data_IF_680539974524
#
_entry.id   IF_680539974524
#
_cell.length_a   1.000
_cell.length_b   1.000
_cell.length_c   1.000
_cell.angle_alpha   90.00
_cell.angle_beta   90.00
_cell.angle_gamma   90.00
#
_symmetry.space_group_name_H-M   'P 1'
#
loop_
_entity.id
_entity.type
_entity.pdbx_description
1 polymer ?
#
# COMPACT_ATOMS: atom_id res chain seq x y z
N UNK A 1 22.27 -11.47 -5.24
CA UNK A 1 21.13 -12.00 -5.45
C UNK A 1 20.59 -11.86 -7.08
N UNK A 2 21.42 -11.25 -8.29
CA UNK A 2 21.45 -11.47 -9.59
C UNK A 2 19.96 -10.41 -9.67
N UNK A 3 19.63 -9.43 -9.41
CA UNK A 3 18.48 -8.52 -9.74
C UNK A 3 18.89 -7.28 -10.07
N UNK A 4 18.58 -7.14 -11.08
CA UNK A 4 19.20 -5.39 -11.38
C UNK A 4 17.98 -4.10 -10.89
N UNK A 5 18.62 -3.90 -9.65
CA UNK A 5 17.52 -3.15 -8.77
C UNK A 5 17.97 -1.71 -9.17
N UNK A 6 16.75 -0.87 -9.77
CA UNK A 6 17.17 0.73 -9.91
C UNK A 6 16.65 1.92 -8.61
N UNK A 7 16.87 2.39 -7.87
CA UNK A 7 16.60 3.55 -7.04
C UNK A 7 16.24 4.59 -7.75
N UNK A 8 14.95 4.98 -7.25
CA UNK A 8 14.12 5.56 -7.74
C UNK A 8 13.21 6.86 -7.04
N UNK A 9 13.05 8.38 -7.19
CA UNK A 9 11.99 8.90 -6.79
C UNK A 9 10.96 8.74 -7.69
N UNK A 10 10.13 10.00 -6.87
CA UNK A 10 8.33 10.04 -7.54
C UNK A 10 9.05 11.47 -9.19
N UNK A 11 10.03 11.76 -9.01
CA UNK A 11 10.70 12.70 -9.75
C UNK A 11 11.41 12.03 -10.88
N UNK A 12 12.18 10.89 -10.64
CA UNK A 12 12.37 10.17 -11.89
C UNK A 12 12.00 10.03 -12.70
N UNK A 13 12.24 10.63 -13.95
CA UNK A 13 11.08 9.73 -14.97
C UNK A 13 9.71 11.07 -15.32
N UNK A 14 9.91 11.77 -14.30
CA UNK A 14 7.89 12.39 -13.38
C UNK A 14 6.84 10.91 -13.07
N UNK A 15 7.61 9.73 -12.58
CA UNK A 15 6.95 8.53 -12.24
C UNK A 15 5.24 9.05 -11.49
N UNK A 16 6.06 9.65 -10.41
CA UNK A 16 4.85 10.18 -8.88
C UNK A 16 5.20 11.71 -9.08
N UNK A 17 3.57 12.28 -9.28
CA UNK A 17 3.44 13.62 -9.10
C UNK A 17 2.50 13.75 -7.40
N UNK A 18 2.86 14.54 -7.10
CA UNK A 18 1.82 15.24 -5.74
C UNK A 18 1.55 16.71 -5.74
N UNK A 19 0.98 17.19 -5.46
CA UNK A 19 0.58 18.55 -4.42
C UNK A 19 1.08 18.65 -2.91
N UNK A 20 2.08 19.53 -2.90
CA UNK A 20 1.66 19.81 -1.40
C UNK A 20 0.81 19.70 -0.18
N UNK A 21 0.64 18.96 0.78
CA UNK A 21 -0.82 18.97 1.83
C UNK A 21 -1.02 20.09 1.82
N UNK A 22 -2.52 20.23 1.99
CA UNK A 22 -3.07 21.70 2.31
C UNK A 22 -3.29 21.98 3.72
N UNK A 23 -2.87 22.50 4.55
CA UNK A 23 -2.48 23.69 5.26
C UNK A 23 -4.04 23.51 6.00
N UNK A 24 -4.13 22.97 7.16
CA UNK A 24 -5.90 23.13 7.83
C UNK A 24 -5.53 23.59 8.95
N UNK A 25 -5.17 22.26 10.11
CA UNK A 25 -5.02 22.91 11.82
C UNK A 25 -3.48 22.89 11.87
N UNK A 26 -2.89 22.34 11.24
CA UNK A 26 -1.46 21.84 11.00
C UNK A 26 -0.92 21.99 9.86
N UNK A 27 0.29 22.62 9.75
CA UNK A 27 1.27 22.74 8.55
C UNK A 27 2.57 21.41 8.77
N UNK A 28 1.95 20.60 8.00
CA UNK A 28 2.93 19.54 8.22
C UNK A 28 4.06 19.99 6.83
N UNK A 29 4.34 21.40 6.90
CA UNK A 29 5.85 21.35 6.13
C UNK A 29 5.57 20.84 4.55
N UNK A 30 6.67 20.32 3.81
CA UNK A 30 6.71 19.53 2.45
C UNK A 30 6.39 18.39 2.26
N UNK A 31 5.07 18.14 2.71
CA UNK A 31 4.44 16.79 2.72
C UNK A 31 3.55 16.77 1.59
N UNK A 32 3.72 15.72 0.57
CA UNK A 32 2.96 15.83 -0.42
C UNK A 32 1.91 14.47 -0.75
N UNK A 33 0.52 14.92 -0.98
CA UNK A 33 -0.70 14.03 -1.44
C UNK A 33 -0.61 13.34 -3.15
N UNK A 34 -0.42 12.42 -3.62
CA UNK A 34 -0.19 11.22 -4.72
C UNK A 34 -1.45 11.96 -5.26
N UNK A 35 -1.04 12.71 -6.80
CA UNK A 35 -2.33 13.22 -7.71
C UNK A 35 -1.82 12.15 -9.02
N UNK A 36 -1.09 11.99 -9.24
CA UNK A 36 -0.72 10.57 -10.16
C UNK A 36 0.50 9.83 -10.43
N UNK A 37 -0.03 8.42 -10.60
CA UNK A 37 1.52 7.53 -11.15
C UNK A 37 1.32 7.07 -12.21
N UNK A 38 2.72 7.19 -13.03
CA UNK A 38 2.76 6.83 -14.44
C UNK A 38 3.31 5.36 -14.67
N UNK A 39 2.12 4.79 -14.56
CA UNK A 39 1.92 2.85 -14.07
C UNK A 39 2.18 2.59 -15.75
N UNK A 40 2.20 3.19 -17.02
CA UNK A 40 2.93 3.19 -18.30
C UNK A 40 4.35 2.78 -18.36
N UNK A 41 5.18 4.08 -17.61
CA UNK A 41 6.87 4.20 -17.56
C UNK A 41 7.22 2.82 -16.56
N UNK A 42 6.48 3.21 -15.61
CA UNK A 42 6.97 1.82 -14.21
C UNK A 42 6.73 0.07 -15.04
N UNK A 43 5.66 -0.19 -16.31
CA UNK A 43 5.78 -1.13 -16.62
C UNK A 43 6.71 -1.46 -17.32
N UNK A 44 6.83 -0.07 -18.07
CA UNK A 44 8.16 -0.70 -19.38
C UNK A 44 9.30 -0.24 -18.48
N UNK A 45 9.81 0.09 -17.12
CA UNK A 45 11.03 -0.55 -16.53
C UNK A 45 11.13 -2.07 -15.68
N UNK A 46 9.60 -2.03 -15.77
CA UNK A 46 9.60 -4.13 -15.11
C UNK A 46 9.93 -4.43 -16.34
N UNK A 47 9.18 -4.65 -17.45
CA UNK A 47 9.75 -5.45 -18.83
C UNK A 47 10.59 -5.54 -19.17
N UNK A 48 11.48 -4.12 -19.04
CA UNK A 48 13.19 -3.99 -19.40
C UNK A 48 13.56 -4.79 -18.49
N UNK A 49 12.88 -5.43 -17.24
CA UNK A 49 14.33 -6.72 -16.34
C UNK A 49 14.45 -5.76 -14.90
N UNK A 50 14.36 -4.49 -15.08
CA UNK A 50 14.62 -3.75 -14.08
C UNK A 50 13.71 -3.99 -12.72
N UNK A 51 14.34 -3.49 -11.57
CA UNK A 51 13.68 -3.53 -10.44
C UNK A 51 13.26 -2.27 -9.83
N UNK A 52 12.69 -1.52 -9.52
CA UNK A 52 12.56 -0.26 -9.34
C UNK A 52 12.45 0.08 -7.75
N UNK A 53 12.65 0.58 -7.12
CA UNK A 53 13.07 0.75 -5.55
C UNK A 53 12.75 2.30 -5.48
N UNK A 54 11.50 2.37 -4.98
CA UNK A 54 10.87 3.82 -4.56
C UNK A 54 11.48 4.32 -3.64
N UNK A 55 11.74 5.32 -3.17
CA UNK A 55 12.11 6.30 -2.14
C UNK A 55 10.51 7.05 -1.86
N UNK A 56 10.54 6.99 -0.72
CA UNK A 56 8.83 7.87 -0.09
C UNK A 56 9.24 9.49 -0.60
N UNK A 57 9.74 9.85 -1.39
CA UNK A 57 10.07 11.25 -2.17
C UNK A 57 9.24 11.23 -3.16
N UNK A 58 8.25 12.40 -3.95
CA UNK A 58 7.19 13.13 -4.84
C UNK A 58 7.65 14.61 -5.41
N UNK A 59 7.09 15.05 -6.37
CA UNK A 59 7.17 16.37 -6.54
C UNK A 59 6.40 16.85 -7.15
N UNK A 60 6.19 18.03 -7.34
CA UNK A 60 4.94 18.78 -7.66
C UNK A 60 4.92 19.51 -9.34
N UNK A 61 5.81 19.11 -9.86
CA UNK A 61 6.05 19.07 -11.30
C UNK A 61 6.91 20.64 -11.48
N UNK A 62 6.90 21.74 -10.22
CA UNK A 62 7.61 23.30 -10.68
C UNK A 62 8.90 23.32 -9.60
N UNK A 63 9.34 21.54 -9.16
CA UNK A 63 11.00 21.93 -8.48
C UNK A 63 10.90 21.53 -7.35
N UNK A 64 9.62 21.52 -6.61
CA UNK A 64 9.71 21.44 -5.30
C UNK A 64 9.43 20.12 -4.77
N UNK A 65 10.91 19.23 -4.35
CA UNK A 65 10.35 18.20 -3.71
C UNK A 65 9.21 17.31 -2.44
N UNK A 66 8.62 16.63 -2.26
CA UNK A 66 7.71 16.06 -1.18
C UNK A 66 7.95 14.61 -0.62
N UNK A 67 7.60 14.93 0.62
CA UNK A 67 7.87 13.78 1.47
C UNK A 67 6.49 12.85 1.80
N UNK A 68 6.48 11.86 1.05
CA UNK A 68 5.00 11.60 0.54
C UNK A 68 5.05 10.12 1.80
N UNK A 69 4.25 9.51 2.21
CA UNK A 69 4.02 8.52 3.11
C UNK A 69 4.36 6.79 1.90
N UNK A 70 4.88 6.22 2.59
CA UNK A 70 5.36 4.86 1.11
C UNK A 70 4.33 3.86 1.30
N UNK A 71 3.42 3.64 2.41
CA UNK A 71 2.34 2.61 2.10
C UNK A 71 1.11 3.59 0.97
N UNK A 72 1.00 5.02 0.74
CA UNK A 72 0.21 5.92 -0.11
C UNK A 72 1.09 5.46 -1.37
N UNK A 73 2.45 5.40 -1.93
CA UNK A 73 2.86 5.41 -2.70
C UNK A 73 2.94 4.02 -3.36
N UNK A 74 2.78 3.16 -2.38
CA UNK A 74 3.09 1.43 -2.75
C UNK A 74 1.73 1.03 -2.99
N UNK A 75 0.67 1.80 -2.58
CA UNK A 75 -0.70 1.03 -2.77
C UNK A 75 -1.45 2.37 -4.57
N UNK A 76 -0.72 3.62 -4.49
CA UNK A 76 -1.24 4.55 -5.82
C UNK A 76 -0.07 3.79 -6.52
N UNK A 77 0.91 2.90 -6.72
CA UNK A 77 1.95 2.50 -7.64
C UNK A 77 1.13 1.01 -8.24
N UNK A 78 0.67 0.31 -7.34
CA UNK A 78 -0.03 -1.17 -7.05
C UNK A 78 -1.09 -0.53 -8.13
N UNK A 79 -1.80 0.39 -8.02
CA UNK A 79 -3.49 0.91 -8.71
C UNK A 79 -2.78 1.00 -9.96
N UNK A 80 -1.83 1.82 -10.20
CA UNK A 80 -1.23 2.24 -11.41
C UNK A 80 -0.39 1.14 -12.45
N UNK A 81 -0.48 0.36 -11.57
CA UNK A 81 0.22 -1.13 -12.77
C UNK A 81 -0.74 -2.35 -12.83
N UNK A 82 -1.96 -2.07 -11.98
CA UNK A 82 -2.97 -2.96 -11.93
C UNK A 82 -3.98 -3.55 -13.52
N UNK A 83 -3.49 -2.16 -15.05
CA UNK A 83 -4.17 -2.21 -15.76
C UNK A 83 -2.91 -3.27 -16.44
N UNK A 84 -1.29 -3.41 -16.53
CA UNK A 84 -0.68 -4.01 -17.02
C UNK A 84 0.07 -5.29 -16.95
N UNK A 85 -0.53 -5.50 -15.11
CA UNK A 85 0.00 -6.70 -14.98
C UNK A 85 -0.94 -7.73 -13.58
N UNK A 86 -0.82 -8.43 -13.57
CA UNK A 86 -1.65 -9.15 -12.10
C UNK A 86 -0.65 -8.90 -10.83
N UNK A 87 -1.55 -7.75 -10.12
CA UNK A 87 -0.66 -7.10 -8.97
C UNK A 87 -1.09 -7.70 -8.19
N UNK A 88 0.15 -8.32 -7.19
CA UNK A 88 -0.52 -8.58 -5.68
C UNK A 88 0.71 -7.21 -4.77
N UNK A 89 -0.34 -6.68 -3.85
CA UNK A 89 0.37 -5.23 -3.46
C UNK A 89 0.66 -6.25 -1.58
N UNK A 90 2.04 -6.23 -1.27
CA UNK A 90 2.13 -7.01 -0.15
C UNK A 90 2.78 -5.58 1.00
N UNK A 91 2.02 -5.88 2.17
CA UNK A 91 2.24 -4.90 3.21
C UNK A 91 3.00 -5.60 4.03
N UNK A 92 4.16 -4.97 4.64
CA UNK A 92 4.96 -5.86 5.62
C UNK A 92 4.67 -4.88 6.88
N UNK A 93 4.37 -5.39 7.96
CA UNK A 93 3.80 -4.72 9.91
C UNK A 93 4.58 -6.07 10.58
N UNK A 94 4.57 -5.05 11.54
CA UNK A 94 5.36 -5.61 12.58
C UNK A 94 4.24 -7.46 13.44
N UNK A 95 3.40 -7.72 12.72
CA UNK A 95 2.29 -8.46 13.06
C UNK A 95 2.08 -9.46 12.00
N UNK A 96 1.94 -10.17 12.38
CA UNK A 96 1.64 -11.75 10.79
C UNK A 96 0.75 -11.64 10.48
N UNK A 97 -0.29 -10.60 10.35
CA UNK A 97 -1.45 -10.02 9.81
C UNK A 97 -2.60 -9.01 10.45
N UNK A 98 -3.83 -9.06 10.17
CA UNK A 98 -4.93 -9.07 10.62
C UNK A 98 -5.29 -9.82 11.69
N UNK A 99 -5.26 -10.16 13.31
CA UNK A 99 -5.67 -11.29 14.24
C UNK A 99 -6.90 -10.56 14.69
N UNK A 100 -7.18 -11.81 15.04
CA UNK A 100 -8.02 -11.45 16.35
C UNK A 100 -7.45 -11.63 17.77
N UNK A 101 -8.31 -10.65 18.57
CA UNK A 101 -7.62 -10.47 20.41
C UNK A 101 -8.17 -12.05 20.40
N UNK A 102 -7.35 -12.48 21.88
CA UNK A 102 -8.11 -13.46 22.58
C UNK A 102 -8.69 -12.40 23.59
N UNK A 103 -9.75 -13.83 23.70
CA UNK A 103 -11.05 -13.28 24.50
C UNK A 103 -10.48 -13.34 26.34
N UNK A 104 -10.74 -11.69 26.60
CA UNK A 104 -10.14 -11.43 28.04
C UNK A 104 -8.92 -10.66 28.00
N UNK A 105 -8.37 -10.82 26.80
CA UNK A 105 -6.91 -10.46 27.26
C UNK A 105 -6.68 -9.59 26.18
N UNK A 106 -5.18 -8.58 26.05
CA UNK A 106 -4.82 -8.09 25.03
C UNK A 106 -3.53 -8.69 23.81
N UNK A 107 -3.91 -10.39 24.18
CA UNK A 107 -2.77 -11.05 23.66
C UNK A 107 -3.48 -11.11 21.97
N UNK A 108 -2.42 -10.88 20.72
CA UNK A 108 -3.10 -11.51 19.94
C UNK A 108 -3.09 -13.16 19.49
N UNK A 109 -4.73 -13.12 19.05
CA UNK A 109 -5.04 -14.68 18.49
C UNK A 109 -4.94 -15.03 17.21
N UNK A 110 -5.95 -15.40 16.63
CA UNK A 110 -5.47 -16.17 15.53
C UNK A 110 -5.42 -15.05 14.23
N UNK A 111 -4.78 -15.25 13.08
CA UNK A 111 -4.58 -14.49 12.12
C UNK A 111 -5.95 -14.85 11.20
N UNK A 112 -6.97 -13.46 10.41
CA UNK A 112 -7.65 -13.65 9.62
C UNK A 112 -7.44 -13.77 8.59
N UNK A 113 -7.47 -15.20 7.75
CA UNK A 113 -6.70 -15.21 6.41
C UNK A 113 -6.92 -14.97 5.41
N UNK A 114 -8.39 -13.89 5.18
CA UNK A 114 -8.67 -13.00 4.25
C UNK A 114 -10.11 -12.49 4.86
N UNK A 115 -9.96 -12.02 4.12
CA UNK A 115 -11.02 -10.42 4.24
C UNK A 115 -11.83 -9.25 2.78
N UNK A 116 -12.73 -9.63 2.55
CA UNK A 116 -13.43 -8.41 1.83
C UNK A 116 -13.89 -7.51 2.48
N UNK A 117 -14.93 -6.72 1.92
CA UNK A 117 -15.60 -5.45 1.95
C UNK A 117 -16.91 -5.91 2.83
N UNK A 118 -17.65 -7.06 2.87
CA UNK A 118 -18.50 -7.76 4.09
C UNK A 118 -17.83 -7.82 5.39
N UNK A 119 -16.59 -9.16 5.19
CA UNK A 119 -16.25 -9.76 6.29
C UNK A 119 -15.40 -8.10 7.31
N UNK A 120 -14.82 -6.95 6.63
CA UNK A 120 -14.10 -5.96 6.94
C UNK A 120 -15.24 -5.14 7.96
N UNK A 121 -16.60 -5.03 7.11
CA UNK A 121 -17.84 -4.28 7.77
C UNK A 121 -18.23 -4.58 9.16
N UNK A 122 -17.92 -6.14 9.33
CA UNK A 122 -18.76 -6.83 10.67
C UNK A 122 -17.37 -6.99 11.66
N UNK A 123 -16.26 -7.15 11.04
CA UNK A 123 -15.04 -7.07 11.98
C UNK A 123 -14.65 -5.56 12.24
N UNK A 124 -15.49 -4.39 11.89
CA UNK A 124 -15.10 -3.25 12.42
C UNK A 124 -16.43 -3.18 13.51
N UNK A 125 -17.23 -3.66 13.26
CA UNK A 125 -19.00 -3.55 13.87
C UNK A 125 -18.30 -4.71 14.97
N UNK A 126 -17.69 -5.23 15.03
CA UNK A 126 -17.48 -6.14 16.63
C UNK A 126 -16.55 -5.71 17.00
N UNK A 127 -15.70 -4.69 16.87
CA UNK A 127 -14.55 -3.80 17.20
C UNK A 127 -13.18 -4.82 17.11
N UNK A 128 -13.37 -6.11 16.33
CA UNK A 128 -11.93 -6.66 15.98
C UNK A 128 -11.26 -6.52 15.60
N UNK A 129 -11.28 -5.13 14.35
CA UNK A 129 -10.60 -3.95 13.76
C UNK A 129 -11.35 -2.50 14.35
N UNK A 130 -9.98 -1.86 14.82
CA UNK A 130 -10.26 -0.59 15.49
C UNK A 130 -8.95 0.24 15.11
N UNK A 131 -9.29 1.71 15.56
CA UNK A 131 -8.31 2.66 15.36
C UNK A 131 -7.34 3.07 14.42
N UNK A 132 -6.37 2.60 14.38
CA UNK A 132 -5.36 2.76 13.05
C UNK A 132 -5.57 1.71 12.01
N UNK A 133 -5.52 0.52 12.47
CA UNK A 133 -6.01 -0.41 10.92
C UNK A 133 -7.20 -0.11 10.38
N UNK A 134 -8.19 0.63 10.79
CA UNK A 134 -9.20 1.15 10.23
C UNK A 134 -8.91 1.47 8.86
N UNK A 135 -8.58 2.80 8.76
CA UNK A 135 -7.91 3.18 7.62
C UNK A 135 -6.89 2.61 6.59
N UNK A 136 -6.02 1.74 7.20
CA UNK A 136 -5.31 0.43 6.43
C UNK A 136 -5.64 0.15 5.71
N UNK A 137 -6.73 -0.82 6.39
CA UNK A 137 -7.86 -1.36 5.59
C UNK A 137 -8.66 -1.24 4.37
N UNK A 138 -8.95 0.01 4.99
CA UNK A 138 -9.88 0.81 3.74
C UNK A 138 -9.59 1.37 2.65
N UNK A 139 -7.56 1.36 2.89
CA UNK A 139 -7.39 1.65 1.62
C UNK A 139 -6.53 0.41 0.83
N UNK A 140 -6.28 -0.89 1.73
CA UNK A 140 -6.36 -2.13 1.10
C UNK A 140 -7.54 -2.41 0.17
N UNK A 141 -8.78 -2.19 0.60
CA UNK A 141 -10.01 -2.18 -0.20
C UNK A 141 -9.87 -1.54 -1.16
N UNK A 142 -9.63 -0.24 -1.17
CA UNK A 142 -9.44 0.66 -2.08
C UNK A 142 -8.76 0.31 -3.29
N UNK A 143 -7.91 -0.42 -3.17
CA UNK A 143 -6.53 -1.27 -3.84
C UNK A 143 -7.27 -2.25 -4.89
N UNK A 144 -7.63 -3.08 -4.57
CA UNK A 144 -8.21 -4.34 -5.37
C UNK A 144 -9.65 -3.66 -5.35
N UNK A 145 -10.23 -2.83 -5.36
CA UNK A 145 -11.90 -1.93 -6.04
C UNK A 145 -10.95 -1.82 -7.57
N UNK A 146 -10.04 -0.68 -7.14
CA UNK A 146 -9.40 -0.15 -8.54
C UNK A 146 -8.54 -1.06 -9.06
N UNK A 147 -8.64 -2.50 -8.99
CA UNK A 147 -8.00 -3.55 -9.79
C UNK A 147 -6.87 -4.13 -9.52
N UNK A 148 -6.21 -4.03 -8.35
CA UNK A 148 -5.12 -4.86 -7.57
C UNK A 148 -5.87 -6.24 -7.53
N UNK A 149 -5.36 -6.89 -7.85
CA UNK A 149 -5.40 -8.58 -7.87
C UNK A 149 -5.89 -9.31 -6.00
N UNK A 150 -5.03 -8.54 -5.44
CA UNK A 150 -4.84 -8.78 -4.07
C UNK A 150 -4.15 -7.91 -3.53
N UNK A 151 -4.52 -7.99 -1.82
CA UNK A 151 -3.13 -6.67 -0.95
C UNK A 151 -3.28 -7.77 0.30
N UNK A 152 -1.86 -8.66 0.35
CA UNK A 152 -1.12 -9.29 1.77
C UNK A 152 -0.55 -8.33 2.44
N UNK A 153 -0.94 -8.70 4.08
CA UNK A 153 -0.43 -7.65 5.04
C UNK A 153 0.03 -9.07 5.89
N UNK A 154 1.58 -8.84 5.98
CA UNK A 154 2.08 -10.02 6.49
C UNK A 154 3.41 -9.26 7.51
N UNK A 155 4.30 -10.46 7.83
CA UNK A 155 5.75 -10.34 8.21
C UNK A 155 6.54 -9.94 7.02
N UNK A 156 7.61 -9.07 7.58
CA UNK A 156 8.72 -9.07 5.82
C UNK A 156 9.46 -10.45 5.92
N UNK A 157 9.43 -10.99 7.30
CA UNK A 157 10.65 -12.28 7.10
C UNK A 157 9.52 -13.58 6.55
N UNK A 158 7.91 -12.88 5.96
CA UNK A 158 6.95 -14.18 5.37
C UNK A 158 6.54 -13.82 4.32
N UNK A 159 7.21 -13.15 3.49
CA UNK A 159 6.72 -12.67 1.93
C UNK A 159 7.00 -14.18 1.40
N UNK A 160 6.18 -14.04 0.33
CA UNK A 160 5.95 -15.53 -0.97
C UNK A 160 5.36 -16.48 0.16
N UNK A 161 5.00 -16.34 1.62
CA UNK A 161 4.83 -18.13 2.25
C UNK A 161 3.56 -17.42 2.40
N UNK A 162 2.59 -19.19 2.40
CA UNK A 162 1.07 -19.02 2.40
C UNK A 162 0.57 -18.25 3.73
N UNK A 163 0.99 -17.41 4.06
CA UNK A 163 0.38 -16.42 5.65
C UNK A 163 0.06 -14.77 5.59
N UNK A 164 -0.55 -14.55 6.51
CA UNK A 164 -1.18 -13.28 6.59
C UNK A 164 -2.27 -13.17 6.48
N UNK A 165 -3.06 -11.80 5.83
CA UNK A 165 -4.12 -11.33 5.78
C UNK A 165 -4.39 -11.45 4.35
N UNK A 166 -4.62 -11.97 3.74
CA UNK A 166 -5.20 -11.45 2.58
C UNK A 166 -6.58 -10.40 2.37
N UNK A 167 -6.42 -9.47 1.73
CA UNK A 167 -7.69 -8.73 1.16
C UNK A 167 -7.85 -8.65 -0.15
N UNK A 168 -9.52 -9.18 -0.60
CA UNK A 168 -9.52 -9.43 -1.62
C UNK A 168 -11.16 -8.85 -2.37
N UNK A 169 -11.36 -8.74 -3.13
CA UNK A 169 -12.60 -8.20 -4.04
C UNK A 169 -13.20 -9.48 -4.16
N UNK A 170 -14.10 -10.15 -3.70
CA UNK A 170 -15.11 -10.80 -4.20
C UNK A 170 -16.41 -9.61 -4.67
N UNK A 171 -17.11 -10.36 -5.80
CA UNK A 171 -17.67 -9.76 -6.69
C UNK A 171 -19.66 -10.32 -5.78
#
# INVERSE_FOLDING_TARGET
AGLCALGLTGADMDVIRSHRRAVTTVDYGFVGDVDRVDGQRLAQLLESGLVPVMAPLTHDGNGQMLNTNADTIAGETAKALAPYFDVTLTYCFEFPGVCRMKEGTQELGDVIPEIDRPAFEALKADGTVSGGMIPKLENCLQAVDAGVSRVVITLADRIGENGGTAIVRRG
#
